data_IF_270170665030
#
_entry.id   IF_270170665030
#
_cell.length_a   1.000
_cell.length_b   1.000
_cell.length_c   1.000
_cell.angle_alpha   90.00
_cell.angle_beta   90.00
_cell.angle_gamma   90.00
#
_symmetry.space_group_name_H-M   'P 1'
#
loop_
_entity.id
_entity.type
_entity.pdbx_description
1 polymer ?
#
# COMPACT_ATOMS: atom_id res chain seq x y z
N UNK A 1 9.77 -19.47 -24.53
CA UNK A 1 9.55 -18.00 -25.13
C UNK A 1 8.21 -17.67 -25.65
N UNK A 2 7.91 -16.35 -24.50
CA UNK A 2 6.68 -16.13 -24.19
C UNK A 2 6.23 -15.54 -26.08
N UNK A 3 4.58 -15.84 -26.77
CA UNK A 3 4.28 -15.42 -27.54
C UNK A 3 2.99 -14.56 -26.73
N UNK A 4 2.87 -13.38 -27.47
CA UNK A 4 2.34 -12.21 -27.13
C UNK A 4 1.74 -11.54 -27.95
N UNK A 5 0.04 -11.68 -28.11
CA UNK A 5 -0.63 -11.20 -29.26
C UNK A 5 -2.00 -10.30 -28.21
N UNK A 6 -2.22 -8.82 -28.68
CA UNK A 6 -3.04 -7.88 -28.19
C UNK A 6 -4.37 -8.52 -29.20
N UNK A 7 -5.68 -9.44 -28.09
CA UNK A 7 -7.11 -9.65 -28.68
C UNK A 7 -7.86 -8.72 -29.40
N UNK A 8 -8.19 -8.15 -27.98
CA UNK A 8 -8.66 -6.91 -27.57
C UNK A 8 -8.13 -5.25 -27.16
N UNK A 9 -8.87 -4.70 -26.95
CA UNK A 9 -8.41 -3.17 -26.13
C UNK A 9 -8.55 -3.80 -25.07
N UNK A 10 -7.05 -3.71 -24.02
CA UNK A 10 -6.99 -3.89 -23.10
C UNK A 10 -6.90 -5.37 -22.76
N UNK A 11 -7.01 -6.07 -23.33
CA UNK A 11 -6.88 -7.61 -23.33
C UNK A 11 -5.77 -8.21 -24.33
N UNK A 12 -5.11 -8.59 -23.31
CA UNK A 12 -3.22 -9.11 -24.25
C UNK A 12 -3.59 -10.87 -24.10
N UNK A 13 -3.38 -11.34 -25.06
CA UNK A 13 -2.77 -13.24 -24.68
C UNK A 13 -1.35 -13.56 -24.62
N UNK A 14 -1.10 -14.16 -23.97
CA UNK A 14 0.58 -14.84 -23.52
C UNK A 14 0.73 -16.11 -23.42
N UNK A 15 1.09 -16.74 -24.48
CA UNK A 15 1.21 -18.19 -24.36
C UNK A 15 3.12 -18.53 -24.02
N UNK A 16 2.81 -19.33 -22.48
CA UNK A 16 4.00 -19.95 -21.88
C UNK A 16 3.88 -21.14 -22.10
N UNK A 17 4.73 -22.39 -22.65
CA UNK A 17 4.97 -23.58 -22.74
C UNK A 17 2.96 -23.93 -23.09
N UNK A 18 2.36 -24.76 -22.24
CA UNK A 18 1.11 -25.74 -22.66
C UNK A 18 0.04 -24.35 -21.76
N UNK A 19 0.61 -23.39 -21.19
CA UNK A 19 -0.52 -22.36 -20.89
C UNK A 19 -0.48 -21.24 -21.42
N UNK A 20 -1.85 -20.68 -21.83
CA UNK A 20 -2.55 -19.41 -22.57
C UNK A 20 -2.93 -18.75 -20.88
N UNK A 21 -2.65 -17.16 -20.91
CA UNK A 21 -2.77 -16.24 -20.20
C UNK A 21 -3.74 -15.24 -20.77
N UNK A 22 -4.88 -14.98 -20.46
CA UNK A 22 -5.69 -13.81 -21.13
C UNK A 22 -5.28 -12.78 -20.09
N UNK A 23 -4.55 -11.75 -19.94
CA UNK A 23 -4.36 -10.36 -19.25
C UNK A 23 -5.29 -9.67 -19.66
N UNK A 24 -6.33 -9.18 -18.54
CA UNK A 24 -7.07 -8.01 -18.23
C UNK A 24 -7.20 -7.48 -17.82
N UNK A 25 -6.61 -5.89 -18.60
CA UNK A 25 -6.08 -4.89 -18.03
C UNK A 25 -7.43 -4.12 -17.77
N UNK A 26 -7.59 -3.71 -16.24
CA UNK A 26 -8.93 -2.34 -15.86
C UNK A 26 -8.38 -1.55 -15.37
N UNK A 27 -9.37 -0.13 -15.37
CA UNK A 27 -8.96 1.05 -14.78
C UNK A 27 -10.38 0.72 -13.29
N UNK A 28 -9.43 0.29 -12.27
CA UNK A 28 -10.02 -0.10 -10.44
C UNK A 28 -11.95 0.52 -10.57
N UNK A 29 -12.86 1.22 -10.99
CA UNK A 29 -13.92 1.98 -11.07
C UNK A 29 -14.48 2.03 -12.54
N UNK A 30 -13.90 1.53 -13.34
CA UNK A 30 -14.98 1.03 -14.74
C UNK A 30 -16.33 0.09 -14.82
N UNK A 31 -17.57 1.06 -15.77
CA UNK A 31 -18.21 -0.51 -15.60
C UNK A 31 -17.95 -1.10 -17.23
N UNK A 32 -16.97 -0.49 -17.68
CA UNK A 32 -16.75 -1.48 -19.24
C UNK A 32 -15.20 -2.18 -18.95
N UNK A 33 -14.55 -1.84 -17.81
CA UNK A 33 -13.90 -3.04 -17.60
C UNK A 33 -14.70 -4.15 -16.81
N UNK A 34 -15.52 -4.07 -15.82
CA UNK A 34 -16.06 -4.72 -15.32
C UNK A 34 -16.99 -5.61 -16.38
N UNK A 35 -17.64 -5.00 -17.19
CA UNK A 35 -18.58 -6.05 -18.52
C UNK A 35 -17.13 -6.84 -19.24
N UNK A 36 -16.36 -5.79 -19.75
CA UNK A 36 -15.03 -6.53 -20.53
C UNK A 36 -14.93 -7.95 -19.74
N UNK A 37 -14.21 -7.91 -18.54
CA UNK A 37 -13.63 -8.80 -17.49
C UNK A 37 -14.90 -10.06 -17.62
N UNK A 38 -15.96 -9.63 -17.67
CA UNK A 38 -17.37 -10.69 -17.27
C UNK A 38 -17.03 -11.50 -18.72
N UNK A 39 -17.39 -10.44 -20.02
CA UNK A 39 -17.50 -11.29 -21.05
C UNK A 39 -16.62 -12.48 -21.82
N UNK A 40 -15.38 -11.91 -21.41
CA UNK A 40 -13.52 -12.68 -21.44
C UNK A 40 -13.75 -14.06 -20.50
N UNK A 41 -14.25 -14.06 -19.51
CA UNK A 41 -14.32 -15.19 -18.83
C UNK A 41 -15.32 -15.90 -19.05
N UNK A 42 -16.75 -15.08 -19.80
CA UNK A 42 -17.49 -16.49 -20.17
C UNK A 42 -17.03 -16.82 -21.85
N UNK A 43 -16.48 -16.64 -22.41
CA UNK A 43 -16.36 -16.52 -23.71
C UNK A 43 -14.71 -17.75 -23.69
N UNK A 44 -13.94 -17.61 -22.92
CA UNK A 44 -12.66 -17.90 -22.83
C UNK A 44 -13.19 -19.31 -22.08
N UNK A 45 -14.08 -19.33 -20.94
CA UNK A 45 -14.00 -20.65 -20.12
C UNK A 45 -12.90 -21.17 -19.54
N UNK A 46 -11.96 -20.06 -18.63
CA UNK A 46 -10.97 -20.44 -18.35
C UNK A 46 -11.03 -21.97 -17.33
N UNK A 47 -9.59 -22.60 -17.22
CA UNK A 47 -9.55 -23.41 -15.71
C UNK A 47 -9.49 -22.47 -14.46
N UNK A 48 -8.85 -21.29 -14.72
CA UNK A 48 -8.21 -20.56 -13.22
C UNK A 48 -9.01 -18.88 -14.11
N UNK A 49 -9.33 -17.94 -12.81
CA UNK A 49 -9.36 -16.75 -12.83
C UNK A 49 -8.20 -15.96 -11.87
N UNK A 50 -7.88 -15.34 -11.88
CA UNK A 50 -6.82 -14.50 -11.27
C UNK A 50 -7.33 -13.77 -10.89
N UNK A 51 -6.94 -12.75 -9.88
CA UNK A 51 -7.86 -11.62 -9.20
C UNK A 51 -6.59 -10.90 -8.80
N UNK A 52 -6.42 -9.20 -9.04
CA UNK A 52 -5.34 -8.46 -8.31
C UNK A 52 -6.23 -8.20 -6.62
N UNK A 53 -6.49 -9.31 -5.89
CA UNK A 53 -6.90 -8.84 -4.77
C UNK A 53 -5.90 -9.98 -4.23
N UNK A 54 -5.35 -9.62 -2.89
CA UNK A 54 -5.53 -10.40 -1.64
C UNK A 54 -6.30 -10.94 -0.94
N UNK A 55 -6.58 -11.73 0.13
CA UNK A 55 -7.15 -12.25 0.61
C UNK A 55 -7.91 -11.51 1.74
N UNK A 56 -7.29 -10.58 2.54
CA UNK A 56 -7.62 -9.19 3.32
C UNK A 56 -8.67 -8.83 2.82
N UNK A 57 -7.95 -7.82 1.43
CA UNK A 57 -8.71 -7.07 0.69
C UNK A 57 -10.06 -7.83 -0.12
N UNK A 58 -10.12 -9.21 -0.38
CA UNK A 58 -11.21 -9.87 -0.19
C UNK A 58 -12.04 -9.67 0.01
N UNK A 59 -11.81 -10.29 1.58
CA UNK A 59 -12.54 -10.20 2.70
C UNK A 59 -13.40 -9.12 3.23
N UNK A 60 -12.69 -7.91 3.21
CA UNK A 60 -13.06 -6.88 3.32
C UNK A 60 -14.33 -5.75 2.41
N UNK A 61 -14.16 -6.39 1.06
CA UNK A 61 -14.83 -6.12 -0.15
C UNK A 61 -16.17 -6.71 0.32
N UNK A 62 -15.97 -8.11 0.15
CA UNK A 62 -17.35 -8.94 0.71
C UNK A 62 -18.36 -8.18 1.58
N UNK A 63 -17.64 -8.38 2.90
CA UNK A 63 -18.18 -7.37 4.25
C UNK A 63 -17.65 -6.56 4.72
N UNK A 64 -17.91 -5.19 3.74
CA UNK A 64 -17.57 -4.09 4.16
C UNK A 64 -18.49 -3.30 5.69
N UNK A 65 -19.45 -4.22 6.24
CA UNK A 65 -19.84 -4.12 7.08
C UNK A 65 -19.50 -4.54 8.48
N UNK A 66 -18.20 -5.56 8.45
CA UNK A 66 -17.33 -6.14 9.32
C UNK A 66 -17.15 -5.47 10.85
N UNK A 67 -16.81 -4.39 10.29
CA UNK A 67 -16.61 -3.22 11.64
C UNK A 67 -17.83 -2.93 12.35
N UNK A 68 -18.73 -3.26 12.00
CA UNK A 68 -20.27 -3.28 12.74
C UNK A 68 -20.36 -3.93 13.53
N UNK A 69 -19.55 -5.43 13.26
CA UNK A 69 -19.85 -6.22 14.14
C UNK A 69 -18.54 -6.27 14.93
N UNK A 70 -17.72 -5.33 14.94
CA UNK A 70 -16.53 -5.44 15.82
C UNK A 70 -17.15 -4.58 17.00
N UNK A 71 -17.18 -5.68 18.21
CA UNK A 71 -17.09 -5.25 19.72
C UNK A 71 -16.38 -3.72 19.97
N UNK A 72 -17.05 -2.65 19.97
CA UNK A 72 -17.01 -1.37 19.89
C UNK A 72 -16.58 -0.65 21.27
N UNK A 73 -16.73 -1.92 22.53
CA UNK A 73 -16.35 -1.88 24.17
C UNK A 73 -14.99 -2.09 24.25
N UNK A 74 -15.13 -3.37 23.52
CA UNK A 74 -13.63 -4.11 23.28
C UNK A 74 -12.17 -3.49 22.90
N UNK A 75 -12.75 -2.68 21.42
CA UNK A 75 -11.84 -1.68 20.85
C UNK A 75 -11.47 -0.62 21.88
N UNK A 76 -12.27 0.12 22.38
CA UNK A 76 -12.21 1.18 23.08
C UNK A 76 -11.55 0.60 24.76
N UNK A 77 -11.80 -0.28 25.23
CA UNK A 77 -10.89 -0.87 26.29
C UNK A 77 -9.71 -1.52 26.09
N UNK A 78 -9.60 -1.63 24.81
CA UNK A 78 -7.84 -2.43 24.44
C UNK A 78 -7.37 -0.80 24.00
N UNK A 79 -7.93 0.42 24.13
CA UNK A 79 -7.03 1.37 23.41
C UNK A 79 -6.96 1.62 22.07
N UNK A 80 -7.39 1.25 21.23
CA UNK A 80 -7.58 0.81 19.81
C UNK A 80 -8.38 1.92 18.94
N UNK A 81 -8.82 2.69 19.48
CA UNK A 81 -10.07 3.82 19.17
C UNK A 81 -9.62 4.17 18.13
N UNK A 82 -8.20 4.57 17.95
CA UNK A 82 -7.87 5.09 16.43
C UNK A 82 -8.07 4.83 15.05
N UNK A 83 -7.70 2.69 15.84
CA UNK A 83 -7.74 2.03 14.30
C UNK A 83 -9.72 2.33 13.87
N UNK A 84 -10.47 1.96 15.09
CA UNK A 84 -11.94 2.63 14.58
C UNK A 84 -12.01 3.80 14.00
N UNK A 85 -10.96 4.85 14.28
CA UNK A 85 -11.38 6.07 13.76
C UNK A 85 -11.26 5.84 12.00
N UNK A 86 -9.99 5.55 12.38
CA UNK A 86 -9.71 5.38 10.93
C UNK A 86 -10.33 4.65 9.71
N UNK A 87 -10.91 3.57 10.05
CA UNK A 87 -11.76 2.66 9.43
C UNK A 87 -13.01 3.75 8.93
N UNK A 88 -13.96 4.25 10.26
CA UNK A 88 -14.69 5.63 9.74
C UNK A 88 -14.53 6.08 8.79
N UNK A 89 -13.14 6.86 8.57
CA UNK A 89 -12.67 7.77 7.67
C UNK A 89 -12.57 7.12 6.09
N UNK A 90 -11.94 5.49 6.71
CA UNK A 90 -11.64 5.58 5.33
C UNK A 90 -12.88 4.94 3.93
N UNK A 91 -14.30 4.74 5.22
CA UNK A 91 -15.50 4.24 4.94
C UNK A 91 -16.10 5.37 4.43
N UNK A 92 -15.89 6.78 5.12
CA UNK A 92 -16.77 7.47 4.54
C UNK A 92 -16.15 8.28 3.40
N UNK A 93 -14.86 8.05 3.50
CA UNK A 93 -14.45 8.55 1.86
C UNK A 93 -14.40 8.01 0.70
N UNK A 94 -14.62 6.16 0.84
CA UNK A 94 -15.12 5.46 0.24
C UNK A 94 -16.25 5.26 -0.41
N UNK A 95 -17.41 6.10 0.71
CA UNK A 95 -18.66 6.12 0.13
C UNK A 95 -19.22 7.71 -0.77
N UNK A 96 -17.78 8.67 -0.45
CA UNK A 96 -17.74 9.77 -1.19
C UNK A 96 -17.33 9.42 -2.90
N UNK A 97 -16.57 8.24 -2.68
CA UNK A 97 -15.62 8.31 -4.08
C UNK A 97 -16.67 7.32 -4.47
N UNK A 98 -17.44 6.36 -4.14
CA UNK A 98 -18.57 5.65 -4.82
C UNK A 98 -19.81 6.21 -5.13
N UNK A 99 -20.27 7.36 -4.63
CA UNK A 99 -21.62 8.21 -4.97
C UNK A 99 -21.11 9.08 -6.45
N UNK A 100 -19.74 9.26 -6.70
CA UNK A 100 -19.37 9.56 -7.69
C UNK A 100 -18.79 9.06 -8.98
N UNK A 101 -18.73 8.20 -8.82
CA UNK A 101 -17.78 6.67 -9.52
C UNK A 101 -19.28 5.69 -9.27
N UNK A 102 -19.75 5.51 -9.95
CA UNK A 102 -21.22 4.32 -10.16
C UNK A 102 -20.64 2.94 -9.56
N UNK A 103 -19.59 2.98 -9.49
CA UNK A 103 -19.06 1.65 -9.02
C UNK A 103 -17.80 1.74 -8.24
N UNK A 104 -18.09 0.51 -7.05
CA UNK A 104 -17.04 0.78 -5.58
C UNK A 104 -15.64 0.11 -6.69
N UNK A 105 -14.80 1.01 -5.85
CA UNK A 105 -13.67 0.10 -6.17
C UNK A 105 -13.02 -1.24 -5.99
N UNK A 106 -12.40 -1.75 -6.92
CA UNK A 106 -12.38 -3.26 -6.68
C UNK A 106 -13.34 -4.26 -7.08
N UNK A 107 -14.52 -3.77 -7.49
CA UNK A 107 -16.00 -4.15 -7.71
C UNK A 107 -16.28 -5.06 -9.15
N UNK A 108 -15.30 -4.79 -9.85
CA UNK A 108 -14.79 -5.66 -11.10
C UNK A 108 -14.03 -6.61 -10.86
N UNK A 109 -13.29 -6.88 -9.78
CA UNK A 109 -12.77 -8.12 -9.53
C UNK A 109 -13.93 -8.90 -8.66
N UNK A 110 -14.01 -8.44 -7.41
CA UNK A 110 -15.48 -9.32 -7.19
C UNK A 110 -16.44 -10.17 -8.02
N UNK A 111 -16.88 -8.78 -9.06
CA UNK A 111 -17.86 -9.62 -10.44
C UNK A 111 -16.87 -10.73 -11.25
N UNK A 112 -16.11 -10.31 -11.04
CA UNK A 112 -14.89 -11.70 -11.49
C UNK A 112 -14.70 -12.71 -11.27
N UNK A 113 -14.77 -13.29 -9.63
CA UNK A 113 -14.87 -14.22 -8.97
C UNK A 113 -16.00 -15.02 -8.80
N UNK A 114 -17.46 -14.25 -8.61
CA UNK A 114 -18.51 -14.63 -9.16
C UNK A 114 -19.07 -15.29 -10.18
N UNK A 115 -18.84 -14.77 -11.47
CA UNK A 115 -18.68 -15.35 -13.02
C UNK A 115 -17.60 -15.99 -13.08
N UNK A 116 -16.34 -16.35 -12.67
CA UNK A 116 -15.48 -17.45 -12.67
C UNK A 116 -16.58 -18.84 -11.53
N UNK A 117 -17.45 -18.45 -10.86
CA UNK A 117 -17.95 -19.60 -10.24
C UNK A 117 -18.84 -20.20 -10.43
N UNK A 118 -20.11 -18.99 -11.53
CA UNK A 118 -21.23 -19.45 -12.61
C UNK A 118 -20.66 -20.45 -13.40
N UNK A 119 -19.07 -20.15 -14.08
CA UNK A 119 -19.03 -20.85 -15.28
C UNK A 119 -18.00 -22.03 -14.59
N UNK A 120 -18.31 -22.65 -13.45
CA UNK A 120 -17.24 -23.26 -12.71
C UNK A 120 -15.77 -23.67 -12.88
N UNK A 121 -15.30 -22.66 -12.95
CA UNK A 121 -13.52 -22.00 -12.58
C UNK A 121 -12.89 -22.12 -11.19
N UNK A 122 -11.82 -22.64 -11.47
CA UNK A 122 -10.80 -21.87 -10.16
C UNK A 122 -10.85 -20.47 -9.79
N UNK A 123 -10.98 -20.16 -8.41
CA UNK A 123 -10.66 -18.44 -8.53
C UNK A 123 -9.58 -18.42 -7.93
N UNK A 124 -8.30 -17.50 -8.18
CA UNK A 124 -7.10 -17.26 -7.45
C UNK A 124 -6.60 -15.71 -7.26
N UNK A 125 -6.85 -15.39 -6.24
CA UNK A 125 -6.45 -14.40 -5.10
C UNK A 125 -4.86 -14.16 -5.58
N UNK A 126 -4.28 -13.31 -6.19
CA UNK A 126 -2.64 -13.33 -6.96
C UNK A 126 -2.24 -11.53 -6.71
N UNK A 127 -2.96 -11.39 -5.45
CA UNK A 127 -2.00 -9.92 -4.75
C UNK A 127 -1.05 -10.49 -3.46
N UNK A 128 -0.74 -9.34 -3.74
CA UNK A 128 -0.06 -9.74 -2.24
C UNK A 128 -0.72 -8.72 -0.83
N UNK A 129 -0.62 -9.23 0.19
CA UNK A 129 -1.08 -8.45 1.40
C UNK A 129 -0.56 -6.98 1.35
N UNK A 130 -1.52 -6.40 1.16
CA UNK A 130 -1.65 -4.48 1.34
C UNK A 130 -0.44 -3.86 2.62
N UNK A 131 -0.76 -4.59 3.70
CA UNK A 131 0.00 -3.97 4.57
C UNK A 131 1.39 -4.67 4.53
N UNK A 132 1.69 -5.59 3.76
CA UNK A 132 3.24 -6.02 3.39
C UNK A 132 4.18 -5.12 2.71
N UNK A 133 2.86 -4.82 1.26
CA UNK A 133 3.53 -3.52 0.47
C UNK A 133 3.79 -2.50 1.19
N UNK A 134 2.80 -2.05 1.39
CA UNK A 134 2.77 -0.67 2.45
C UNK A 134 3.71 -0.55 3.68
N UNK A 135 4.25 -1.41 3.91
CA UNK A 135 5.30 -1.12 5.20
C UNK A 135 6.96 -1.80 4.45
N UNK A 136 7.23 -2.44 3.24
CA UNK A 136 8.32 -2.58 2.64
C UNK A 136 8.17 -1.24 1.63
N UNK A 137 7.41 -0.22 1.31
CA UNK A 137 7.36 1.40 0.67
C UNK A 137 8.20 1.98 1.74
N UNK A 138 7.53 1.67 2.67
CA UNK A 138 7.75 2.53 3.61
C UNK A 138 9.18 2.21 4.42
N UNK A 139 9.78 1.23 4.13
CA UNK A 139 11.34 0.55 4.28
C UNK A 139 11.90 1.13 3.26
N UNK A 140 11.33 1.05 2.03
CA UNK A 140 12.42 1.96 1.17
C UNK A 140 12.51 3.52 1.01
N UNK A 141 12.02 3.85 1.74
CA UNK A 141 11.97 5.86 1.86
C UNK A 141 13.12 6.35 2.58
N UNK A 142 13.84 5.71 3.55
CA UNK A 142 14.50 6.00 4.46
C UNK A 142 13.94 7.70 5.47
N UNK A 143 14.77 7.86 6.46
CA UNK A 143 14.36 8.74 7.00
C UNK A 143 13.95 10.42 6.25
N UNK A 144 15.10 10.85 5.32
CA UNK A 144 14.96 11.66 4.42
C UNK A 144 13.57 11.80 3.19
N UNK A 145 13.68 10.66 2.92
CA UNK A 145 12.44 10.33 1.89
C UNK A 145 10.91 10.17 2.55
N UNK A 146 11.13 9.42 3.94
CA UNK A 146 9.95 9.77 4.46
C UNK A 146 9.46 11.16 5.04
N UNK A 147 10.39 12.03 5.54
CA UNK A 147 10.66 13.55 5.43
C UNK A 147 9.52 14.31 4.17
N UNK A 148 10.25 14.53 3.59
CA UNK A 148 9.72 14.81 1.84
C UNK A 148 8.28 14.31 2.05
N UNK A 149 8.04 12.66 1.73
CA UNK A 149 6.74 12.83 1.44
C UNK A 149 5.78 13.01 2.62
N UNK A 150 6.22 13.53 3.74
CA UNK A 150 4.91 13.86 4.62
C UNK A 150 4.90 15.21 4.44
N UNK A 151 6.12 15.69 4.03
CA UNK A 151 5.97 17.23 4.14
C UNK A 151 5.37 17.51 2.49
N UNK A 152 5.48 16.90 1.20
CA UNK A 152 4.77 16.77 0.18
C UNK A 152 3.22 16.69 0.56
N UNK A 153 2.95 15.52 0.78
CA UNK A 153 1.56 15.62 1.88
C UNK A 153 0.90 16.81 2.50
N UNK A 154 1.40 17.17 3.42
CA UNK A 154 0.95 18.42 4.44
C UNK A 154 0.94 19.47 3.47
N UNK A 155 1.98 19.86 2.65
CA UNK A 155 1.83 21.15 1.88
C UNK A 155 0.35 20.88 1.02
N UNK A 156 0.01 19.64 -0.14
CA UNK A 156 -0.94 19.55 -0.17
C UNK A 156 -1.87 19.64 0.30
N UNK A 157 -1.87 19.25 1.57
CA UNK A 157 -3.36 19.49 1.94
C UNK A 157 -3.82 20.70 2.65
N UNK A 158 -2.60 21.48 3.04
CA UNK A 158 -2.19 23.18 3.80
C UNK A 158 -2.05 24.24 2.29
N UNK A 159 -1.92 23.51 1.43
CA UNK A 159 -1.22 24.73 0.48
C UNK A 159 -2.62 25.21 -0.10
N UNK A 160 -2.77 26.48 -0.59
CA UNK A 160 -3.85 26.88 -1.27
C UNK A 160 -4.01 26.41 -3.25
N UNK A 161 -5.13 25.55 -2.70
CA UNK A 161 -5.48 24.95 -4.66
C UNK A 161 -5.68 25.59 -5.22
N UNK A 162 -4.56 26.60 -5.80
CA UNK A 162 -5.10 27.85 -6.85
C UNK A 162 -4.94 26.65 -8.15
N UNK A 163 -5.52 25.24 -8.46
CA UNK A 163 -4.91 24.91 -9.55
C UNK A 163 -5.69 25.48 -10.83
N UNK A 164 -4.84 26.03 -11.50
CA UNK A 164 -5.55 26.58 -12.59
C UNK A 164 -6.39 25.54 -14.13
N UNK A 165 -6.66 25.90 -15.10
CA UNK A 165 -7.92 25.45 -15.72
C UNK A 165 -6.84 24.70 -16.64
N UNK A 166 -5.68 25.51 -16.99
CA UNK A 166 -4.49 24.95 -17.15
C UNK A 166 -3.85 23.80 -17.14
N UNK A 167 -3.50 24.08 -15.97
CA UNK A 167 -2.81 22.39 -14.78
C UNK A 167 -4.00 21.34 -15.06
N UNK A 168 -4.96 21.74 -15.24
CA UNK A 168 -5.79 20.13 -14.78
C UNK A 168 -5.90 20.11 -16.49
N UNK A 169 -5.99 20.71 -17.55
CA UNK A 169 -5.81 20.35 -19.18
C UNK A 169 -4.68 19.42 -19.40
N UNK A 170 -3.51 20.04 -18.63
CA UNK A 170 -2.38 19.71 -19.02
C UNK A 170 -1.44 18.20 -18.58
N UNK A 171 -2.51 17.70 -16.58
CA UNK A 171 -2.80 16.82 -16.52
C UNK A 171 -3.46 15.51 -17.15
N UNK A 172 -4.62 16.21 -17.81
CA UNK A 172 -5.00 14.78 -18.72
C UNK A 172 -4.32 14.48 -19.80
N UNK A 173 -3.39 15.28 -20.55
CA UNK A 173 -2.92 14.84 -21.33
C UNK A 173 -1.51 13.12 -20.93
N UNK A 174 -1.46 12.22 -21.78
CA UNK A 174 -1.06 10.93 -21.20
C UNK A 174 0.52 11.30 -21.38
N UNK A 175 1.08 12.14 -22.13
CA UNK A 175 2.55 12.61 -21.97
C UNK A 175 2.96 13.38 -20.96
N UNK A 176 2.05 14.27 -19.91
CA UNK A 176 2.19 14.86 -18.90
C UNK A 176 2.07 14.14 -17.78
N UNK A 177 1.38 13.06 -17.62
CA UNK A 177 0.97 12.33 -16.78
C UNK A 177 2.21 11.33 -16.47
N UNK A 178 2.83 10.71 -17.60
CA UNK A 178 3.72 10.12 -17.66
C UNK A 178 5.25 10.81 -17.37
N UNK A 179 5.25 11.83 -17.84
CA UNK A 179 6.81 12.94 -17.41
C UNK A 179 6.47 12.85 -15.57
N UNK A 180 5.13 13.36 -15.41
CA UNK A 180 5.51 13.30 -13.66
C UNK A 180 5.33 11.91 -12.86
N UNK A 181 4.93 11.13 -13.59
CA UNK A 181 4.89 9.30 -12.92
C UNK A 181 6.77 8.71 -13.20
N UNK A 182 6.96 9.45 -14.27
CA UNK A 182 8.77 9.40 -14.71
C UNK A 182 9.25 10.30 -12.96
N UNK A 183 9.15 11.46 -13.10
CA UNK A 183 9.75 11.99 -11.97
C UNK A 183 9.77 12.03 -10.83
N UNK A 184 8.21 10.88 -10.55
CA UNK A 184 7.80 10.25 -9.44
C UNK A 184 9.06 9.68 -8.97
N UNK A 185 9.26 8.61 -9.94
CA UNK A 185 9.97 7.31 -10.21
C UNK A 185 11.74 6.89 -9.42
N UNK A 186 11.92 9.06 -10.22
CA UNK A 186 13.18 9.55 -10.17
C UNK A 186 13.14 9.76 -8.73
N UNK A 187 12.55 10.67 -7.92
CA UNK A 187 12.59 11.48 -6.99
C UNK A 187 12.54 9.94 -5.78
N UNK A 188 11.64 9.13 -6.13
CA UNK A 188 11.04 7.63 -4.64
C UNK A 188 11.88 6.48 -5.49
N UNK A 189 13.07 6.28 -5.95
CA UNK A 189 12.88 4.84 -6.45
C UNK A 189 12.14 3.93 -6.06
N UNK A 190 12.84 3.60 -4.86
CA UNK A 190 12.84 2.74 -3.57
C UNK A 190 10.58 2.37 -3.51
N UNK A 191 9.89 3.84 -3.85
CA UNK A 191 8.38 3.55 -3.51
C UNK A 191 8.12 2.81 -4.84
N UNK A 192 8.30 3.23 -6.09
CA UNK A 192 8.55 2.62 -7.52
C UNK A 192 8.52 1.08 -7.14
N UNK A 193 9.88 0.99 -6.75
CA UNK A 193 10.52 -0.76 -7.05
C UNK A 193 9.25 -1.25 -5.59
N UNK A 194 8.86 -1.16 -4.36
CA UNK A 194 7.99 -1.49 -3.77
C UNK A 194 6.80 -2.13 -4.04
N UNK A 195 6.09 -0.77 -4.46
CA UNK A 195 4.37 -0.59 -5.19
C UNK A 195 4.20 -1.12 -6.09
N UNK A 196 5.16 -1.01 -7.37
CA UNK A 196 5.15 -1.81 -8.55
C UNK A 196 5.38 -2.48 -8.85
N UNK A 197 6.90 -2.55 -9.10
CA UNK A 197 8.29 -3.47 -9.37
C UNK A 197 8.01 -5.37 -8.77
N UNK A 198 7.51 -4.79 -7.51
CA UNK A 198 7.76 -6.17 -6.65
C UNK A 198 6.40 -7.07 -6.57
N UNK A 199 5.17 -6.02 -6.83
CA UNK A 199 4.20 -6.19 -7.01
C UNK A 199 3.84 -7.14 -8.30
N UNK A 200 4.32 -6.98 -9.31
CA UNK A 200 4.28 -7.12 -10.46
C UNK A 200 5.01 -8.50 -10.93
N UNK A 201 6.23 -8.75 -10.13
CA UNK A 201 6.22 -10.09 -9.63
C UNK A 201 5.42 -10.94 -9.06
N UNK A 202 5.46 -10.48 -7.95
CA UNK A 202 4.66 -11.08 -7.10
C UNK A 202 3.20 -12.09 -7.84
N UNK A 203 2.11 -10.38 -8.53
CA UNK A 203 1.70 -11.09 -9.37
C UNK A 203 1.58 -12.04 -10.55
N UNK A 204 2.26 -12.19 -11.34
CA UNK A 204 3.20 -12.64 -12.41
C UNK A 204 3.42 -13.86 -12.20
N UNK A 205 4.08 -14.68 -10.68
CA UNK A 205 4.35 -15.77 -10.27
C UNK A 205 3.39 -16.18 -9.77
N UNK A 206 2.03 -15.24 -8.99
CA UNK A 206 0.79 -15.87 -8.91
C UNK A 206 -0.08 -16.79 -9.96
N UNK A 207 -0.55 -15.79 -11.03
CA UNK A 207 -1.21 -16.04 -12.20
C UNK A 207 -0.20 -17.42 -12.83
N UNK A 208 1.21 -17.56 -13.18
CA UNK A 208 1.70 -18.56 -13.92
C UNK A 208 1.67 -20.04 -12.95
N UNK A 209 1.78 -19.45 -11.56
CA UNK A 209 1.31 -20.78 -10.63
C UNK A 209 -0.16 -21.32 -10.81
N UNK A 210 -1.26 -20.12 -11.42
CA UNK A 210 -2.65 -20.79 -11.19
C UNK A 210 -2.80 -21.90 -12.21
N UNK A 211 -3.71 -22.97 -11.48
CA UNK A 211 -4.29 -24.28 -12.09
C UNK A 211 -4.65 -24.40 -13.32
N UNK A 212 -4.32 -25.55 -14.47
CA UNK A 212 -5.17 -25.68 -15.76
C UNK A 212 -4.13 -24.97 -16.59
N UNK A 213 -4.68 -25.09 -17.50
CA UNK A 213 -3.81 -24.50 -18.86
C UNK A 213 -4.15 -23.27 -19.53
N UNK A 214 -5.68 -22.90 -19.53
CA UNK A 214 -6.56 -21.66 -20.12
C UNK A 214 -6.88 -20.52 -18.29
N UNK A 215 -5.82 -19.65 -18.51
CA UNK A 215 -5.98 -18.82 -17.30
C UNK A 215 -6.47 -16.96 -17.84
N UNK A 216 -7.37 -16.56 -16.82
CA UNK A 216 -7.76 -15.39 -17.25
C UNK A 216 -7.41 -14.52 -16.25
N UNK A 217 -6.84 -13.56 -16.49
CA UNK A 217 -6.08 -12.37 -15.08
C UNK A 217 -7.14 -11.43 -15.35
N UNK A 218 -7.28 -11.02 -14.06
CA UNK A 218 -7.92 -9.39 -14.19
C UNK A 218 -6.90 -8.49 -13.15
N UNK A 219 -6.68 -7.89 -13.95
CA UNK A 219 -5.65 -7.13 -12.82
C UNK A 219 -5.17 -5.51 -13.47
N UNK A 220 -5.03 -4.72 -12.85
CA UNK A 220 -4.76 -2.90 -13.16
C UNK A 220 -3.72 -2.99 -14.40
N UNK A 221 -4.06 -2.03 -15.18
CA UNK A 221 -3.91 -1.98 -16.49
C UNK A 221 -2.25 -1.76 -16.73
N UNK A 222 -1.77 -0.77 -15.23
CA UNK A 222 -0.39 -0.73 -14.99
C UNK A 222 0.46 -1.42 -14.93
N UNK A 223 -0.20 -2.66 -14.70
CA UNK A 223 0.44 -3.67 -13.90
C UNK A 223 1.29 -5.32 -15.27
N UNK A 224 -0.15 -4.79 -15.96
CA UNK A 224 0.23 -5.58 -17.13
C UNK A 224 1.62 -5.45 -18.12
N UNK A 225 2.40 -4.94 -17.89
CA UNK A 225 4.06 -4.59 -18.73
C UNK A 225 4.66 -5.57 -18.08
N UNK A 226 4.58 -5.19 -16.89
CA UNK A 226 5.92 -5.97 -15.77
C UNK A 226 5.19 -7.45 -15.69
N UNK A 227 3.92 -7.95 -15.51
CA UNK A 227 3.46 -9.18 -15.32
C UNK A 227 4.05 -9.43 -16.49
N UNK A 228 3.69 -9.37 -18.15
CA UNK A 228 4.49 -10.04 -19.03
C UNK A 228 6.01 -10.30 -19.42
N UNK A 229 6.52 -9.48 -18.51
CA UNK A 229 8.08 -9.10 -18.25
C UNK A 229 8.17 -10.26 -16.64
N UNK A 230 7.72 -10.96 -16.07
CA UNK A 230 7.90 -11.67 -15.56
C UNK A 230 7.31 -13.07 -15.44
N UNK A 231 6.27 -13.04 -16.31
CA UNK A 231 5.04 -14.21 -16.18
C UNK A 231 6.10 -15.91 -16.99
N UNK A 232 7.28 -15.50 -17.10
CA UNK A 232 7.99 -17.12 -17.62
C UNK A 232 8.97 -16.98 -16.28
N UNK A 233 9.58 -16.17 -15.67
CA UNK A 233 10.62 -16.05 -14.72
C UNK A 233 10.14 -16.65 -13.43
N UNK A 234 11.14 -17.43 -12.53
CA UNK A 234 11.01 -18.29 -11.85
C UNK A 234 11.05 -16.27 -10.76
N UNK A 235 10.53 -16.62 -9.43
CA UNK A 235 10.32 -15.42 -8.41
C UNK A 235 9.91 -16.15 -7.31
N UNK A 236 10.90 -15.78 -6.18
CA UNK A 236 10.48 -15.88 -4.81
C UNK A 236 9.84 -15.31 -4.39
N UNK A 237 8.54 -16.30 -4.25
CA UNK A 237 7.46 -15.50 -3.67
C UNK A 237 7.43 -15.35 -1.95
N UNK A 238 8.56 -15.82 -1.13
CA UNK A 238 8.56 -15.94 0.28
C UNK A 238 9.50 -14.91 0.36
N UNK A 239 10.36 -14.19 -0.39
CA UNK A 239 11.36 -12.84 -0.05
C UNK A 239 10.55 -11.69 -0.46
N UNK A 240 9.22 -11.94 -1.07
CA UNK A 240 8.36 -10.74 -1.36
C UNK A 240 7.30 -10.35 -0.55
N UNK A 241 6.95 -12.05 0.25
CA UNK A 241 6.29 -11.39 1.68
C UNK A 241 6.61 -11.42 2.75
N UNK A 242 7.88 -11.35 3.20
CA UNK A 242 9.02 -10.71 4.12
C UNK A 242 9.11 -9.30 4.47
N UNK A 243 9.17 -8.69 5.50
CA UNK A 243 9.39 -7.45 5.67
C UNK A 243 10.88 -7.59 5.50
N UNK A 244 11.62 -6.72 4.92
CA UNK A 244 13.30 -6.77 5.42
C UNK A 244 13.83 -6.13 6.86
N UNK A 245 14.77 -6.48 7.55
CA UNK A 245 15.06 -6.10 8.44
C UNK A 245 15.59 -4.82 8.51
N UNK A 246 14.73 -4.24 9.69
CA UNK A 246 15.12 -2.41 9.83
C UNK A 246 17.12 -2.73 10.08
N UNK A 247 17.40 -1.81 8.92
CA UNK A 247 18.73 -1.28 8.87
C UNK A 247 19.56 -1.33 10.18
N UNK A 248 20.86 -1.84 10.40
CA UNK A 248 21.42 -1.35 11.96
C UNK A 248 21.56 -0.42 12.14
N UNK A 249 21.63 0.66 11.54
CA UNK A 249 21.92 2.39 12.07
C UNK A 249 20.76 2.64 12.68
N UNK A 250 19.45 2.08 12.67
CA UNK A 250 18.14 2.32 13.63
C UNK A 250 18.65 1.87 15.24
N UNK A 251 19.12 0.73 14.88
CA UNK A 251 19.72 0.25 16.84
C UNK A 251 20.88 1.25 16.74
N UNK A 252 21.62 1.66 15.87
CA UNK A 252 23.04 2.29 16.74
C UNK A 252 22.13 3.91 16.75
N UNK A 253 21.45 4.40 16.15
CA UNK A 253 20.78 5.54 16.58
C UNK A 253 20.19 5.79 18.05
N UNK A 254 19.23 4.42 18.18
CA UNK A 254 18.25 3.94 19.13
C UNK A 254 19.03 4.16 20.76
N UNK A 255 20.56 3.09 20.09
CA UNK A 255 21.45 2.95 21.81
C UNK A 255 22.25 4.39 21.92
N UNK A 256 22.83 5.38 20.68
CA UNK A 256 23.75 5.79 20.60
C UNK A 256 23.65 7.27 21.30
N UNK A 257 22.13 7.38 21.24
CA UNK A 257 22.11 8.52 21.99
C UNK A 257 21.87 8.96 23.07
N UNK A 258 20.88 7.31 24.22
CA UNK A 258 20.70 7.06 25.34
C UNK A 258 22.35 7.06 26.26
N UNK A 259 23.23 6.40 25.20
CA UNK A 259 24.88 6.37 25.71
C UNK A 259 25.90 7.42 25.80
N UNK A 260 25.13 8.47 24.99
CA UNK A 260 25.97 9.82 24.97
C UNK A 260 25.01 10.46 25.52
N UNK A 261 24.08 10.51 25.76
CA UNK A 261 23.88 11.10 27.29
C UNK A 261 24.13 11.02 28.35
N UNK A 262 24.12 9.35 28.65
CA UNK A 262 24.60 9.10 30.10
C UNK A 262 25.87 9.27 30.16
N UNK A 263 26.56 9.09 28.77
CA UNK A 263 28.35 9.56 28.63
C UNK A 263 28.45 11.16 29.42
N UNK A 264 27.50 12.03 28.75
CA UNK A 264 27.60 13.41 29.45
C UNK A 264 27.21 13.07 30.88
N UNK A 265 25.93 13.13 31.07
CA UNK A 265 26.43 12.93 32.82
C UNK A 265 26.96 12.48 33.25
N UNK A 266 28.15 11.39 33.28
CA UNK A 266 29.00 10.40 33.67
C UNK A 266 30.28 11.84 33.78
N UNK A 267 30.46 12.28 32.63
CA UNK A 267 31.76 13.15 32.26
C UNK A 267 31.33 14.67 33.02
N UNK A 268 29.99 15.14 33.05
CA UNK A 268 29.25 16.25 34.40
C UNK A 268 29.46 16.63 35.63
N UNK A 269 29.38 15.07 35.84
CA UNK A 269 29.87 14.67 37.20
C UNK A 269 31.10 14.39 37.59
N UNK A 270 32.19 14.19 37.09
CA UNK A 270 33.55 13.92 37.41
C UNK A 270 34.67 15.44 36.89
N UNK A 271 33.20 16.26 35.84
CA UNK A 271 34.65 17.62 35.93
C UNK A 271 33.77 19.02 36.58
N UNK A 272 32.10 18.54 37.19
CA UNK A 272 31.41 20.18 36.94
C UNK A 272 30.76 19.59 38.86
N UNK A 273 30.48 18.41 38.95
CA UNK A 273 30.41 18.22 40.78
C UNK A 273 29.08 17.63 40.80
N UNK A 274 29.08 16.89 42.12
CA UNK A 274 27.64 16.57 42.44
C UNK A 274 26.28 17.39 41.79
N UNK A 275 26.30 18.15 42.23
CA UNK A 275 25.37 19.58 42.48
C UNK A 275 24.85 20.15 41.17
N UNK A 276 25.64 19.86 39.82
CA UNK A 276 25.73 20.34 38.61
C UNK A 276 25.08 19.03 37.78
N UNK A 277 25.28 18.15 38.14
CA UNK A 277 24.79 16.39 38.20
C UNK A 277 23.45 16.28 38.01
N UNK A 278 23.13 16.83 39.66
CA UNK A 278 21.88 16.69 39.80
C UNK A 278 21.08 17.84 38.83
N UNK A 279 21.21 19.00 38.33
CA UNK A 279 20.73 20.15 37.92
C UNK A 279 20.48 20.07 36.49
N UNK A 280 21.36 19.32 35.37
CA UNK A 280 20.93 18.57 34.22
C UNK A 280 20.10 17.65 34.23
N UNK A 281 20.41 16.83 35.31
CA UNK A 281 19.39 15.21 35.30
C UNK A 281 17.74 16.37 35.91
N UNK A 282 17.15 16.89 36.44
CA UNK A 282 16.18 17.91 36.36
C UNK A 282 15.84 18.39 35.12
N UNK A 283 16.88 19.50 34.56
CA UNK A 283 16.88 19.80 33.33
C UNK A 283 16.26 18.59 32.28
N UNK A 284 17.04 17.84 32.22
CA UNK A 284 16.98 16.80 31.12
C UNK A 284 15.46 15.72 31.19
N UNK A 285 14.99 15.46 32.47
CA UNK A 285 13.66 15.37 33.11
C UNK A 285 12.29 16.42 32.23
N UNK A 286 12.56 17.88 32.41
CA UNK A 286 11.52 18.64 32.37
C UNK A 286 11.48 18.94 31.02
N UNK A 287 13.20 18.85 30.10
CA UNK A 287 12.59 19.07 28.76
C UNK A 287 11.97 17.83 28.17
N UNK A 288 12.56 16.85 28.39
CA UNK A 288 11.84 15.38 27.62
C UNK A 288 10.07 15.33 28.44
N UNK A 289 9.67 15.63 29.18
CA UNK A 289 8.41 15.60 29.86
C UNK A 289 7.53 16.95 29.57
N UNK A 290 7.72 17.88 29.00
CA UNK A 290 7.61 19.21 28.49
C UNK A 290 7.24 18.85 26.48
N UNK A 291 8.16 17.82 26.16
CA UNK A 291 8.26 17.48 24.83
C UNK A 291 7.31 16.68 24.84
N UNK A 292 7.38 15.64 25.75
CA UNK A 292 6.45 14.45 25.62
C UNK A 292 5.10 14.96 25.94
N UNK A 293 4.65 15.50 26.40
CA UNK A 293 3.87 16.23 27.03
C UNK A 293 2.77 17.39 25.43
N UNK A 294 3.75 17.80 25.36
CA UNK A 294 3.48 18.40 24.05
C UNK A 294 2.63 17.83 22.80
N UNK A 295 3.69 16.44 22.37
CA UNK A 295 4.07 15.46 21.53
C UNK A 295 2.60 14.91 21.45
N UNK A 296 2.57 14.33 22.84
CA UNK A 296 0.73 14.02 23.00
C UNK A 296 -0.25 14.41 22.58
N UNK A 297 -0.31 15.98 23.16
CA UNK A 297 -1.30 16.69 22.88
C UNK A 297 -1.39 17.19 21.68
N UNK A 298 -0.19 17.08 20.56
CA UNK A 298 -0.28 17.56 19.00
C UNK A 298 -0.78 16.31 18.40
N UNK A 299 -1.16 15.01 19.20
CA UNK A 299 -1.07 13.37 18.48
C UNK A 299 -3.18 12.98 19.20
N UNK A 300 -3.37 14.31 19.79
CA UNK A 300 -4.90 14.27 20.20
C UNK A 300 -4.65 13.37 21.42
N UNK A 301 -3.87 12.63 22.16
CA UNK A 301 -3.58 11.55 23.06
C UNK A 301 -4.60 11.88 24.33
N UNK A 302 -5.39 10.69 25.05
CA UNK A 302 -6.49 11.29 26.29
C UNK A 302 -5.60 12.16 27.10
N UNK A 303 -6.02 13.04 28.16
CA UNK A 303 -6.05 14.00 28.92
C UNK A 303 -4.76 13.23 29.92
N UNK A 304 -5.22 12.22 30.77
CA UNK A 304 -3.87 11.03 31.38
C UNK A 304 -2.89 10.79 30.90
N UNK A 305 -2.87 10.88 29.44
CA UNK A 305 -1.58 10.30 29.07
C UNK A 305 -0.86 11.62 28.92
N UNK A 306 -1.08 12.95 28.91
CA UNK A 306 -0.49 14.13 29.15
C UNK A 306 0.49 14.14 30.42
N UNK A 307 -1.01 14.00 31.56
CA UNK A 307 -0.30 14.12 33.27
C UNK A 307 0.38 12.51 33.72
N UNK A 308 0.95 11.75 32.70
CA UNK A 308 1.81 10.56 33.17
C UNK A 308 2.55 10.30 32.42
#
# INVERSE_FOLDING_TARGET
MLEISNIRDNVDLVKSGSKEFYLVGTAHVSKSSMELAEEIIREVKPNSVAVELCEHRHSSLKDPNRWKNMDIVSVIREGKTYVLLAQLMLAGFQKKLGEKLQIKPGAEMLRSLEVAKEVGCQTVLADREIKTTLKRTWSSLGIWGTCKLIFGMLAGAFGEQNVTEEEIERLKSADALDELMKEFSKALPGVRKALIDERDKYLAAKIASAPGEKIVAIVGAGHIPGIKEWLDKDVDLKELEEIPPAKKITKVIAWGIPILVISLIVFGFFKAGIKTSISMLESWFWINAAFGALGSLIALAHPVTIFV
#
